data_IF_299806147507
#
_entry.id   IF_299806147507
#
_cell.length_a   1.000
_cell.length_b   1.000
_cell.length_c   1.000
_cell.angle_alpha   90.00
_cell.angle_beta   90.00
_cell.angle_gamma   90.00
#
_symmetry.space_group_name_H-M   'P 1'
#
loop_
_entity.id
_entity.type
_entity.pdbx_description
1 polymer ?
#
# COMPACT_ATOMS: atom_id res chain seq x y z
N UNK A 1 22.42 24.16 6.16
CA UNK A 1 21.20 23.38 6.43
C UNK A 1 20.37 23.51 5.51
N UNK A 2 19.91 22.22 5.04
CA UNK A 2 18.59 22.16 4.03
C UNK A 2 17.53 21.33 4.68
N UNK A 3 16.49 22.22 4.78
CA UNK A 3 15.12 21.70 5.54
C UNK A 3 14.10 20.89 4.07
N UNK A 4 13.65 20.33 4.97
CA UNK A 4 12.08 19.87 4.22
C UNK A 4 11.47 20.93 4.43
N UNK A 5 10.33 21.21 3.13
CA UNK A 5 8.99 22.05 3.34
C UNK A 5 7.78 21.24 4.02
N UNK A 6 7.82 19.86 4.09
CA UNK A 6 6.52 19.09 4.22
C UNK A 6 6.53 18.51 5.89
N UNK A 7 7.76 18.63 6.19
CA UNK A 7 7.72 18.19 7.57
C UNK A 7 9.22 18.81 8.59
N UNK A 8 9.70 19.98 7.84
CA UNK A 8 10.61 20.66 8.83
C UNK A 8 11.99 19.83 9.10
N UNK A 9 12.34 18.70 8.94
CA UNK A 9 13.43 18.05 9.24
C UNK A 9 14.36 18.98 8.33
N UNK A 10 15.74 18.84 9.38
CA UNK A 10 16.98 19.21 8.46
C UNK A 10 18.05 18.60 8.33
N UNK A 11 19.15 18.29 7.45
CA UNK A 11 19.92 17.89 6.20
C UNK A 11 21.10 18.28 6.38
N UNK A 12 22.03 17.65 6.43
CA UNK A 12 23.47 18.51 6.34
C UNK A 12 23.82 18.84 4.96
N UNK A 13 23.14 17.64 3.71
CA UNK A 13 23.56 17.86 2.40
C UNK A 13 21.90 17.73 1.81
N UNK A 14 21.98 18.78 0.47
CA UNK A 14 21.52 18.51 -0.44
C UNK A 14 20.65 17.19 -1.32
N UNK A 15 21.84 16.34 -1.27
CA UNK A 15 20.95 14.92 -1.79
C UNK A 15 20.03 14.04 -0.54
N UNK A 16 20.67 14.40 0.44
CA UNK A 16 19.92 13.54 1.68
C UNK A 16 18.79 14.38 1.28
N UNK A 17 18.39 15.71 1.48
CA UNK A 17 17.21 15.75 1.52
C UNK A 17 16.31 15.80 -0.04
N UNK A 18 16.69 15.59 -0.80
CA UNK A 18 16.01 15.30 -1.91
C UNK A 18 15.69 13.89 -2.02
N UNK A 19 16.49 12.70 -1.45
CA UNK A 19 15.90 11.41 -0.93
C UNK A 19 15.02 11.35 0.00
N UNK A 20 15.08 12.11 0.83
CA UNK A 20 13.57 11.98 2.05
C UNK A 20 12.62 12.76 1.10
N UNK A 21 12.77 13.98 0.60
CA UNK A 21 11.37 14.14 -0.40
C UNK A 21 10.83 13.34 -1.12
N UNK A 22 11.68 11.85 -1.89
CA UNK A 22 10.79 10.63 -2.28
C UNK A 22 9.84 10.10 -0.93
N UNK A 23 10.15 10.34 -0.18
CA UNK A 23 9.02 9.67 1.02
C UNK A 23 8.10 10.74 1.16
N UNK A 24 8.14 11.76 1.28
CA UNK A 24 6.79 12.58 1.08
C UNK A 24 6.13 12.51 -0.23
N UNK A 25 6.82 11.98 -1.55
CA UNK A 25 6.11 11.66 -2.62
C UNK A 25 5.31 10.84 -2.19
N UNK A 26 4.43 10.38 -1.89
CA UNK A 26 3.52 9.38 -2.06
C UNK A 26 3.07 9.25 -3.49
N UNK A 27 4.09 8.84 -4.48
CA UNK A 27 4.35 8.66 -5.33
C UNK A 27 3.70 7.30 -5.83
N UNK A 28 2.30 7.12 -5.88
CA UNK A 28 1.62 5.54 -5.84
C UNK A 28 1.50 6.23 -7.64
N UNK A 29 2.36 4.97 -8.30
CA UNK A 29 2.52 5.05 -9.83
C UNK A 29 1.31 4.21 -10.02
N UNK A 30 0.92 3.25 -9.10
CA UNK A 30 -0.18 2.31 -9.57
C UNK A 30 -1.78 2.67 -9.58
N UNK A 31 -2.68 3.21 -10.17
CA UNK A 31 -3.71 3.48 -9.88
C UNK A 31 -4.68 2.18 -10.28
N UNK A 32 -6.19 2.34 -9.88
CA UNK A 32 -7.61 1.18 -10.13
C UNK A 32 -7.90 2.36 -10.75
N UNK A 33 -8.35 1.17 -12.07
CA UNK A 33 -9.20 2.24 -13.15
C UNK A 33 -10.84 2.61 -12.51
N UNK A 34 -10.61 1.34 -11.49
CA UNK A 34 -12.57 1.81 -10.81
C UNK A 34 -12.65 2.47 -10.34
N UNK A 35 -11.89 2.89 -9.79
CA UNK A 35 -11.96 3.90 -8.53
C UNK A 35 -11.24 4.99 -8.72
N UNK A 36 -10.33 5.69 -8.74
CA UNK A 36 -8.99 6.21 -8.90
C UNK A 36 -8.16 6.08 -8.07
N UNK A 37 -8.35 4.68 -7.03
CA UNK A 37 -7.76 4.76 -5.72
C UNK A 37 -5.65 4.45 -6.47
N UNK A 38 -4.87 5.11 -6.02
CA UNK A 38 -3.35 4.95 -6.26
C UNK A 38 -2.70 4.16 -5.10
N UNK A 39 -1.91 3.04 -5.19
CA UNK A 39 -1.39 2.25 -4.51
C UNK A 39 0.86 2.69 -5.14
N UNK A 40 1.38 2.50 -4.20
CA UNK A 40 3.04 2.59 -4.41
C UNK A 40 3.30 1.35 -5.09
N UNK A 41 3.17 -0.04 -4.74
CA UNK A 41 2.89 -1.24 -5.30
C UNK A 41 2.05 -1.61 -6.23
N UNK A 42 2.03 -2.12 -7.36
CA UNK A 42 1.44 -2.94 -8.45
C UNK A 42 1.12 -4.07 -7.55
N UNK A 43 1.59 -5.22 -7.11
CA UNK A 43 0.46 -6.51 -6.04
C UNK A 43 -0.42 -5.38 -5.07
N UNK A 44 0.22 -4.44 -4.48
CA UNK A 44 -1.69 -3.46 -3.82
C UNK A 44 -2.57 -3.76 -4.55
N UNK A 45 -2.19 -2.54 -5.67
CA UNK A 45 -3.61 -2.61 -6.56
C UNK A 45 -4.12 -3.65 -7.26
N UNK A 46 -3.17 -4.93 -7.51
CA UNK A 46 -4.11 -6.19 -7.64
C UNK A 46 -4.48 -6.89 -6.69
N UNK A 47 -4.23 -6.75 -5.27
CA UNK A 47 -5.27 -7.27 -3.98
C UNK A 47 -6.15 -5.81 -3.95
N UNK A 48 -5.89 -4.93 -3.83
CA UNK A 48 -7.36 -3.79 -4.06
C UNK A 48 -8.49 -4.16 -4.95
N UNK A 49 -8.11 -4.48 -6.44
CA UNK A 49 -9.36 -4.84 -7.48
C UNK A 49 -9.66 -5.82 -6.77
N UNK A 50 -9.39 -6.71 -6.05
CA UNK A 50 -10.52 -8.22 -5.67
C UNK A 50 -11.48 -7.12 -4.72
N UNK A 51 -11.80 -6.20 -4.03
CA UNK A 51 -12.66 -5.58 -3.97
C UNK A 51 -13.98 -5.31 -4.76
N UNK A 52 -13.72 -4.94 -6.21
CA UNK A 52 -14.30 -4.84 -6.73
C UNK A 52 -15.02 -5.82 -7.37
N UNK A 53 -13.68 -6.80 -8.07
CA UNK A 53 -14.52 -8.46 -7.94
C UNK A 53 -15.04 -9.00 -7.38
N UNK A 54 -15.18 -9.01 -5.99
CA UNK A 54 -15.69 -9.55 -5.15
C UNK A 54 -14.81 -10.94 -4.75
N UNK A 55 -13.34 -10.82 -5.20
CA UNK A 55 -13.05 -12.37 -5.01
C UNK A 55 -12.39 -12.56 -3.98
N UNK A 56 -12.64 -13.83 -3.25
CA UNK A 56 -11.78 -14.29 -2.14
C UNK A 56 -11.62 -15.85 -2.24
N UNK A 57 -9.82 -15.68 -2.38
CA UNK A 57 -9.17 -17.16 -2.86
C UNK A 57 -8.92 -17.93 -1.75
N UNK A 58 -8.83 -16.70 -0.67
CA UNK A 58 -8.49 -17.45 0.36
C UNK A 58 -9.65 -18.08 1.66
N UNK A 59 -9.32 -19.61 1.71
CA UNK A 59 -10.85 -20.13 2.60
C UNK A 59 -10.36 -20.59 3.81
N UNK A 60 -11.23 -20.56 4.66
CA UNK A 60 -10.70 -21.19 6.11
C UNK A 60 -11.23 -22.37 5.60
N UNK A 61 -10.20 -23.77 6.16
CA UNK A 61 -10.63 -25.49 6.60
C UNK A 61 -11.54 -25.26 6.98
N UNK A 62 -12.12 -25.00 8.23
CA UNK A 62 -12.67 -25.16 9.92
C UNK A 62 -14.20 -24.71 9.12
N UNK A 63 -14.21 -23.14 8.60
CA UNK A 63 -15.52 -22.69 8.61
C UNK A 63 -16.06 -22.15 7.46
N UNK A 64 -15.29 -22.61 6.57
CA UNK A 64 -15.48 -22.15 5.17
C UNK A 64 -15.35 -20.35 4.35
N UNK A 65 -15.18 -20.02 5.61
CA UNK A 65 -15.01 -18.44 5.37
C UNK A 65 -13.93 -17.69 4.80
N UNK A 66 -14.13 -17.20 3.56
CA UNK A 66 -13.19 -16.51 2.46
C UNK A 66 -12.89 -15.30 2.97
N UNK A 67 -11.43 -15.24 2.23
CA UNK A 67 -10.80 -13.96 2.75
C UNK A 67 -10.20 -13.10 1.40
N UNK A 68 -10.13 -12.14 1.24
CA UNK A 68 -9.52 -11.43 0.10
C UNK A 68 -7.51 -11.46 0.35
N UNK A 69 -6.69 -11.71 1.00
CA UNK A 69 -6.05 -11.65 1.73
C UNK A 69 -5.36 -12.83 2.69
N UNK A 70 -3.93 -13.71 2.43
CA UNK A 70 -3.80 -14.71 3.12
C UNK A 70 -3.63 -14.22 4.89
N UNK A 71 -2.74 -12.79 4.75
CA UNK A 71 -2.90 -12.27 6.72
C UNK A 71 -4.47 -12.10 6.98
N UNK A 72 -5.00 -12.20 6.43
CA UNK A 72 -6.71 -12.24 7.30
C UNK A 72 -6.76 -12.98 7.44
N UNK A 73 -6.85 -14.34 6.71
CA UNK A 73 -7.14 -15.92 7.00
C UNK A 73 -6.39 -16.08 8.17
N UNK A 74 -5.09 -16.25 8.25
CA UNK A 74 -3.95 -16.49 9.21
C UNK A 74 -4.39 -16.51 10.13
N UNK A 75 -4.82 -14.53 10.71
CA UNK A 75 -5.39 -14.02 11.72
C UNK A 75 -6.88 -14.59 12.35
N UNK A 76 -7.28 -15.45 11.50
CA UNK A 76 -8.97 -15.64 11.62
C UNK A 76 -8.30 -17.12 12.15
N UNK A 77 -7.31 -17.69 12.02
CA UNK A 77 -7.08 -19.10 12.30
C UNK A 77 -6.51 -19.15 13.82
N UNK A 78 -6.08 -17.92 14.15
CA UNK A 78 -5.38 -17.79 15.33
C UNK A 78 -6.46 -17.54 16.53
#
# INVERSE_FOLDING_TARGET
PFSCPQCGQRFQLKQILAMHQKVHSREKHFGCADCGKRFRHKHKLLIHRRIHTGEKPFACSHCGHRFRQKYHLIRHQR
#
